data_IF_101153144919
#
_entry.id   IF_101153144919
#
_cell.length_a   1.000
_cell.length_b   1.000
_cell.length_c   1.000
_cell.angle_alpha   90.00
_cell.angle_beta   90.00
_cell.angle_gamma   90.00
#
_symmetry.space_group_name_H-M   'P 1'
#
loop_
_entity.id
_entity.type
_entity.pdbx_description
1 polymer ?
#
# COMPACT_ATOMS: atom_id res chain seq x y z
N UNK A 1 -5.38 -11.52 -1.12
CA UNK A 1 -4.44 -11.96 0.32
C UNK A 1 -5.55 -11.28 1.72
N UNK A 2 -5.50 -11.82 3.02
CA UNK A 2 -6.02 -10.85 3.52
C UNK A 2 -5.77 -9.78 4.62
N UNK A 3 -6.47 -8.88 4.85
CA UNK A 3 -6.18 -7.36 5.41
C UNK A 3 -6.90 -6.98 6.32
N UNK A 4 -6.50 -6.11 6.93
CA UNK A 4 -7.17 -4.95 7.95
C UNK A 4 -6.96 -3.59 7.45
N UNK A 5 -7.99 -2.95 8.12
CA UNK A 5 -7.93 -0.85 7.94
C UNK A 5 -8.37 -0.73 8.85
N UNK A 6 -7.48 -0.02 9.86
CA UNK A 6 -7.58 0.61 10.72
C UNK A 6 -7.82 1.69 10.72
N UNK A 7 -9.47 2.47 11.52
CA UNK A 7 -9.76 3.50 11.49
C UNK A 7 -9.67 4.61 12.66
N UNK A 8 -8.65 5.10 12.98
CA UNK A 8 -8.18 5.69 13.93
C UNK A 8 -8.70 6.87 14.29
N UNK A 9 -9.59 7.14 14.19
CA UNK A 9 -10.72 8.74 14.25
C UNK A 9 -11.09 9.13 15.25
N UNK A 10 -10.49 8.72 16.89
CA UNK A 10 -9.99 8.37 18.11
C UNK A 10 -9.12 8.09 18.24
N UNK A 11 -8.04 7.84 17.59
CA UNK A 11 -6.53 7.94 18.26
C UNK A 11 -6.60 6.00 18.40
N UNK A 12 -5.43 5.45 18.28
CA UNK A 12 -4.93 4.09 18.68
C UNK A 12 -3.84 3.63 20.22
N UNK A 13 -3.86 2.65 20.78
CA UNK A 13 -3.09 2.47 21.67
C UNK A 13 -3.37 0.60 21.60
N UNK A 14 -2.85 0.41 22.43
CA UNK A 14 -2.43 -1.32 22.89
C UNK A 14 -3.68 -1.71 23.08
N UNK A 15 -4.71 -1.52 24.15
CA UNK A 15 -5.90 -2.24 24.46
C UNK A 15 -6.75 -2.09 24.03
N UNK A 16 -6.96 -1.00 22.64
CA UNK A 16 -7.48 -0.80 21.63
C UNK A 16 -7.93 -1.90 20.74
N UNK A 17 -6.55 -1.89 20.33
CA UNK A 17 -5.82 -3.09 19.16
C UNK A 17 -6.75 -4.23 19.57
N UNK A 18 -5.92 -4.78 21.38
CA UNK A 18 -6.41 -5.91 21.43
C UNK A 18 -7.74 -6.30 21.88
N UNK A 19 -8.71 -5.10 21.83
CA UNK A 19 -9.86 -5.19 22.06
C UNK A 19 -10.67 -5.42 20.77
N UNK A 20 -9.99 -4.71 19.51
CA UNK A 20 -10.40 -4.46 18.20
C UNK A 20 -10.42 -6.31 17.33
N UNK A 21 -9.26 -6.88 17.68
CA UNK A 21 -8.62 -8.10 17.44
C UNK A 21 -9.68 -8.92 18.23
N UNK A 22 -9.71 -8.83 19.23
CA UNK A 22 -10.85 -9.87 19.89
C UNK A 22 -12.65 -9.77 19.19
N UNK A 23 -12.54 -8.46 19.47
CA UNK A 23 -14.47 -8.05 18.58
C UNK A 23 -13.96 -8.76 17.37
N UNK A 24 -13.20 -8.67 16.44
CA UNK A 24 -12.55 -9.67 14.91
C UNK A 24 -12.89 -11.35 14.89
N UNK A 25 -12.80 -11.92 15.75
CA UNK A 25 -12.96 -12.98 16.47
C UNK A 25 -11.79 -13.78 16.68
N UNK A 26 -10.65 -13.35 17.18
CA UNK A 26 -9.68 -13.67 18.10
C UNK A 26 -9.96 -14.30 19.65
N UNK A 27 -10.05 -15.51 19.69
CA UNK A 27 -10.46 -16.33 20.81
C UNK A 27 -9.60 -15.88 22.14
N UNK A 28 -10.41 -15.23 23.21
CA UNK A 28 -9.86 -14.80 24.46
C UNK A 28 -8.90 -15.92 24.70
N UNK A 29 -9.36 -16.89 25.05
CA UNK A 29 -8.72 -18.04 25.70
C UNK A 29 -7.45 -18.45 24.61
N UNK A 30 -7.25 -18.36 23.66
CA UNK A 30 -6.33 -18.38 22.40
C UNK A 30 -5.00 -17.78 23.04
N UNK A 31 -5.54 -16.04 23.05
CA UNK A 31 -4.67 -14.78 23.09
C UNK A 31 -4.39 -14.93 24.92
N UNK A 32 -4.88 -15.19 25.52
CA UNK A 32 -3.95 -15.92 26.76
C UNK A 32 -3.10 -16.62 27.27
N UNK A 33 -3.76 -17.97 26.16
CA UNK A 33 -2.62 -19.26 25.83
C UNK A 33 -1.32 -18.79 25.13
N UNK A 34 -1.24 -18.20 24.67
CA UNK A 34 0.15 -17.55 23.53
C UNK A 34 0.85 -16.37 24.79
N UNK A 35 0.06 -15.70 25.21
CA UNK A 35 0.88 -14.53 26.24
C UNK A 35 1.33 -15.28 27.26
N UNK A 36 0.55 -16.49 27.76
CA UNK A 36 1.47 -17.08 28.38
C UNK A 36 2.70 -17.99 28.04
N UNK A 37 3.29 -17.62 27.45
CA UNK A 37 4.42 -18.10 26.51
C UNK A 37 5.32 -17.98 26.85
N UNK A 38 5.36 -16.55 27.10
CA UNK A 38 6.04 -15.11 27.58
C UNK A 38 6.91 -15.55 29.18
N UNK A 39 8.14 -15.87 29.54
CA UNK A 39 8.63 -15.82 30.69
C UNK A 39 8.58 -14.75 31.70
N UNK A 40 7.44 -14.45 31.69
CA UNK A 40 6.99 -12.97 32.72
C UNK A 40 7.32 -13.19 33.91
N UNK A 41 8.18 -12.42 34.94
CA UNK A 41 8.08 -12.89 35.78
C UNK A 41 6.92 -12.24 36.46
N UNK A 42 6.00 -12.50 37.56
CA UNK A 42 4.78 -12.02 38.10
C UNK A 42 3.79 -12.07 37.03
N UNK A 43 2.29 -12.10 38.01
CA UNK A 43 1.47 -12.46 37.59
C UNK A 43 1.01 -11.11 37.10
N UNK A 44 -0.04 -11.41 36.22
CA UNK A 44 -0.62 -10.07 35.28
C UNK A 44 -2.29 -10.54 35.39
N UNK A 45 -2.96 -9.35 35.37
CA UNK A 45 -4.86 -9.85 35.33
C UNK A 45 -5.02 -9.00 33.84
N UNK A 46 -5.48 -9.59 33.13
CA UNK A 46 -6.17 -9.37 31.98
C UNK A 46 -7.23 -9.02 32.11
N UNK A 47 -8.15 -8.40 32.36
CA UNK A 47 -9.96 -7.73 32.29
C UNK A 47 -10.31 -7.74 30.66
N UNK A 48 -11.02 -8.37 30.48
CA UNK A 48 -12.17 -8.42 28.90
C UNK A 48 -13.28 -8.34 29.13
N UNK A 49 -13.81 -6.93 28.87
CA UNK A 49 -15.48 -6.89 29.26
C UNK A 49 -15.70 -6.16 27.67
N UNK A 50 -16.81 -6.71 27.08
CA UNK A 50 -18.13 -5.55 26.29
C UNK A 50 -18.44 -4.59 26.92
N UNK A 51 -18.45 -3.45 26.40
CA UNK A 51 -18.83 -1.71 26.83
C UNK A 51 -19.27 -1.26 25.91
N UNK A 52 -20.21 -0.40 25.95
CA UNK A 52 -20.44 0.58 25.30
C UNK A 52 -19.78 2.38 24.95
N UNK A 53 -19.75 2.55 23.97
CA UNK A 53 -19.00 4.11 24.03
C UNK A 53 -19.68 4.67 23.06
N UNK A 54 -20.43 5.90 23.49
CA UNK A 54 -21.35 6.45 22.77
C UNK A 54 -22.21 5.57 21.48
N UNK A 55 -23.49 4.88 22.49
CA UNK A 55 -23.85 4.03 21.85
C UNK A 55 -23.46 2.65 20.47
N UNK A 56 -22.10 2.70 20.34
CA UNK A 56 -21.14 1.67 19.96
C UNK A 56 -20.73 0.20 21.00
N UNK A 57 -21.46 -0.78 20.67
CA UNK A 57 -20.77 -1.99 21.40
C UNK A 57 -19.46 -2.58 21.21
N UNK A 58 -18.56 -2.30 21.97
CA UNK A 58 -16.91 -2.14 21.66
C UNK A 58 -16.33 -3.49 22.81
N UNK A 59 -14.96 -3.84 22.56
CA UNK A 59 -14.54 -4.49 23.36
C UNK A 59 -13.10 -4.28 23.76
N UNK A 60 -13.59 -3.86 25.77
CA UNK A 60 -12.62 -3.34 26.38
C UNK A 60 -11.56 -4.50 27.04
N UNK A 61 -10.00 -4.31 27.06
CA UNK A 61 -9.09 -5.04 27.34
C UNK A 61 -8.36 -3.56 28.48
N UNK A 62 -7.89 -4.71 29.68
CA UNK A 62 -7.32 -3.97 30.24
C UNK A 62 -6.21 -4.93 31.10
N UNK A 63 -4.97 -4.89 31.02
CA UNK A 63 -4.28 -5.58 31.58
C UNK A 63 -3.39 -4.80 32.69
N UNK A 64 -3.12 -5.54 34.14
CA UNK A 64 -3.11 -4.95 35.36
C UNK A 64 -2.15 -5.87 35.76
N UNK A 65 -1.04 -5.43 36.23
CA UNK A 65 -0.40 -6.13 37.51
C UNK A 65 -1.00 -5.96 38.95
N UNK A 66 -1.17 -7.32 39.51
CA UNK A 66 -1.41 -7.77 40.83
C UNK A 66 -0.47 -6.48 41.91
N UNK A 67 -1.64 -5.55 42.16
CA UNK A 67 -1.19 -4.94 43.57
C UNK A 67 -0.13 -5.69 44.45
N UNK A 68 1.30 -5.71 44.93
CA UNK A 68 2.09 -5.71 46.04
C UNK A 68 1.50 -4.73 47.11
N UNK A 69 0.90 -5.33 48.47
CA UNK A 69 0.30 -4.11 49.32
C UNK A 69 1.76 -4.36 50.18
N UNK A 70 2.33 -3.33 49.45
CA UNK A 70 3.39 -2.87 50.80
C UNK A 70 3.14 -1.15 50.92
N UNK A 71 3.04 -1.87 52.26
CA UNK A 71 3.44 -0.22 53.27
C UNK A 71 4.89 -0.07 53.47
N UNK A 72 5.48 0.60 52.67
CA UNK A 72 6.31 1.68 52.36
C UNK A 72 6.83 2.43 51.49
N UNK A 73 7.06 3.89 52.23
CA UNK A 73 6.79 4.80 51.36
C UNK A 73 8.46 4.70 50.63
N UNK A 74 8.52 4.50 49.64
CA UNK A 74 10.05 4.40 48.92
C UNK A 74 9.52 3.94 47.45
N UNK A 75 10.39 5.14 46.68
CA UNK A 75 10.53 5.27 45.09
C UNK A 75 9.72 3.60 44.74
N UNK A 76 9.04 3.62 44.08
CA UNK A 76 8.41 2.63 43.35
C UNK A 76 9.44 2.56 42.35
N UNK A 77 10.91 1.78 42.25
CA UNK A 77 11.27 0.95 41.18
C UNK A 77 10.77 0.30 40.15
N UNK A 78 10.16 0.82 39.42
CA UNK A 78 9.76 0.07 37.99
C UNK A 78 10.49 -0.57 37.31
N UNK A 79 10.88 -1.81 36.94
CA UNK A 79 12.08 -2.43 36.37
C UNK A 79 11.97 -1.34 35.04
N UNK A 80 13.05 -1.12 34.79
CA UNK A 80 13.54 -0.03 33.35
C UNK A 80 13.57 -1.37 32.61
N UNK A 81 13.21 -1.48 31.67
CA UNK A 81 13.70 -2.66 30.48
C UNK A 81 14.44 -2.23 29.51
N UNK A 82 15.59 -2.67 28.94
CA UNK A 82 15.96 -2.46 27.84
C UNK A 82 15.21 -2.54 26.58
N UNK A 83 15.90 -2.34 25.54
CA UNK A 83 15.70 -3.02 24.20
C UNK A 83 16.14 -4.29 24.29
N UNK A 84 17.89 -4.47 24.28
CA UNK A 84 17.93 -5.73 25.01
C UNK A 84 17.12 -6.70 25.80
N UNK A 85 16.55 -6.45 27.20
CA UNK A 85 16.13 -6.89 28.09
C UNK A 85 14.58 -7.81 27.19
N UNK A 86 14.10 -6.84 26.37
CA UNK A 86 13.05 -7.50 25.84
C UNK A 86 13.25 -8.12 24.87
N UNK A 87 14.05 -8.01 24.10
CA UNK A 87 14.77 -9.28 22.53
C UNK A 87 15.02 -10.04 23.95
N UNK A 88 15.69 -10.19 24.61
CA UNK A 88 16.12 -11.33 25.51
C UNK A 88 14.80 -12.24 25.87
N UNK A 89 13.62 -11.53 26.39
CA UNK A 89 12.65 -11.89 26.82
C UNK A 89 11.64 -12.90 25.62
N UNK A 90 11.45 -11.84 24.43
CA UNK A 90 10.89 -12.50 23.55
C UNK A 90 11.59 -13.99 23.05
N UNK A 91 12.56 -13.53 22.57
CA UNK A 91 13.66 -14.85 21.87
C UNK A 91 13.64 -16.02 22.89
N UNK A 92 13.56 -15.95 24.06
CA UNK A 92 13.44 -17.18 24.96
C UNK A 92 12.06 -17.59 24.99
N UNK A 93 11.22 -17.06 24.69
CA UNK A 93 9.65 -17.41 24.62
C UNK A 93 9.49 -18.74 23.54
N UNK A 94 8.29 -19.28 23.65
CA UNK A 94 7.79 -20.67 23.16
C UNK A 94 6.84 -19.73 22.00
N UNK A 95 6.94 -18.39 21.99
CA UNK A 95 6.20 -18.09 20.69
C UNK A 95 6.37 -18.42 19.48
N UNK A 96 5.75 -18.02 18.14
CA UNK A 96 6.16 -18.59 16.72
C UNK A 96 6.83 -17.44 16.60
N UNK A 97 8.02 -18.11 15.32
CA UNK A 97 9.29 -17.16 14.98
C UNK A 97 8.70 -15.87 14.18
N UNK A 98 7.56 -16.30 13.71
CA UNK A 98 6.38 -14.94 13.31
C UNK A 98 5.61 -13.86 13.97
N UNK A 99 5.56 -14.18 15.15
CA UNK A 99 4.85 -13.43 16.13
C UNK A 99 6.49 -12.34 16.76
N UNK A 100 7.58 -13.51 17.22
CA UNK A 100 8.41 -13.05 17.74
C UNK A 100 8.94 -11.71 16.82
N UNK A 101 8.99 -12.39 15.52
CA UNK A 101 9.58 -11.14 14.84
C UNK A 101 9.04 -10.00 14.46
N UNK A 102 7.88 -9.53 14.42
CA UNK A 102 6.30 -8.80 14.05
C UNK A 102 6.72 -8.35 15.76
N UNK A 103 6.60 -8.58 16.96
CA UNK A 103 6.75 -7.94 17.69
C UNK A 103 7.87 -7.27 18.15
N UNK A 104 9.26 -7.99 17.64
CA UNK A 104 10.75 -7.05 17.78
C UNK A 104 10.59 -6.11 17.07
N UNK A 105 10.09 -6.14 15.68
CA UNK A 105 9.92 -4.61 15.24
C UNK A 105 9.30 -3.97 15.32
N UNK A 106 8.40 -4.00 16.34
CA UNK A 106 7.38 -2.74 16.78
C UNK A 106 7.96 -2.43 17.96
N UNK A 107 8.59 -3.29 18.59
CA UNK A 107 9.54 -2.63 19.61
C UNK A 107 10.91 -1.50 19.52
N UNK A 108 11.37 -2.23 18.45
CA UNK A 108 12.75 -1.43 17.40
C UNK A 108 12.17 -0.52 16.89
N UNK A 109 11.17 0.04 16.47
CA UNK A 109 10.72 0.94 15.98
C UNK A 109 10.61 1.99 16.77
N UNK A 110 10.00 1.84 18.52
CA UNK A 110 9.88 2.82 19.34
C UNK A 110 10.92 2.62 20.42
N UNK A 111 11.71 1.80 20.31
CA UNK A 111 13.31 1.71 20.71
C UNK A 111 13.96 3.37 20.17
N UNK A 112 13.39 2.99 18.73
CA UNK A 112 14.28 4.40 17.72
C UNK A 112 13.86 5.40 17.89
N UNK A 113 12.98 5.46 18.16
CA UNK A 113 12.04 6.89 18.53
C UNK A 113 12.45 7.67 19.80
N UNK A 114 12.35 6.16 20.65
CA UNK A 114 12.62 6.85 22.23
C UNK A 114 14.23 7.04 22.31
N UNK A 115 15.07 6.85 21.67
CA UNK A 115 16.12 7.19 21.10
C UNK A 115 16.49 8.30 20.65
N UNK A 116 16.39 8.68 19.92
CA UNK A 116 15.95 9.91 19.18
C UNK A 116 15.95 11.18 20.20
N UNK A 117 14.91 10.61 20.72
CA UNK A 117 14.06 11.75 21.95
C UNK A 117 15.09 11.85 23.28
N UNK A 118 15.39 10.70 23.75
CA UNK A 118 16.65 11.25 24.71
C UNK A 118 18.18 11.03 24.21
N UNK A 119 18.60 11.01 22.91
CA UNK A 119 19.87 11.00 22.35
C UNK A 119 20.62 10.19 22.75
N UNK A 120 19.95 9.07 22.55
CA UNK A 120 20.76 7.26 23.33
C UNK A 120 20.48 6.33 22.28
N UNK A 121 21.58 5.55 21.68
CA UNK A 121 21.37 4.92 21.07
C UNK A 121 20.07 3.63 21.41
N UNK A 122 19.34 2.88 20.25
CA UNK A 122 18.35 2.42 20.74
C UNK A 122 18.34 1.67 21.80
N UNK A 123 19.53 0.66 21.58
CA UNK A 123 19.75 -0.73 22.25
C UNK A 123 19.88 0.08 23.63
N UNK A 124 20.15 0.33 23.92
CA UNK A 124 20.10 1.12 25.59
C UNK A 124 19.47 2.32 25.86
N UNK A 125 18.58 2.65 25.16
CA UNK A 125 17.00 3.14 25.98
C UNK A 125 15.93 2.45 26.73
N UNK A 126 16.26 3.02 27.82
CA UNK A 126 15.50 1.85 29.02
C UNK A 126 13.79 3.07 28.41
N UNK A 127 13.27 1.95 28.55
CA UNK A 127 11.88 2.62 28.57
C UNK A 127 10.91 2.59 29.32
N UNK A 128 10.70 3.88 29.52
CA UNK A 128 10.34 4.72 30.85
C UNK A 128 8.80 3.99 31.26
N UNK A 129 8.34 4.05 30.31
CA UNK A 129 6.33 3.72 30.38
C UNK A 129 5.71 2.48 29.45
N UNK A 130 6.97 2.26 28.25
CA UNK A 130 6.16 1.14 27.45
C UNK A 130 7.65 -0.07 27.84
N UNK A 131 8.29 0.30 28.65
CA UNK A 131 9.06 -1.22 28.96
C UNK A 131 8.02 -2.14 30.46
N UNK A 132 7.28 -1.45 30.61
CA UNK A 132 6.24 -1.99 31.68
C UNK A 132 5.33 -3.44 31.13
N UNK A 133 5.06 -4.39 31.93
CA UNK A 133 4.51 -5.47 31.90
C UNK A 133 3.44 -5.50 30.87
N UNK A 134 2.50 -4.49 30.79
CA UNK A 134 1.05 -4.23 30.33
C UNK A 134 1.40 -3.95 28.34
N UNK A 135 2.60 -2.67 28.29
CA UNK A 135 2.96 -2.94 27.11
C UNK A 135 3.47 -3.91 26.21
N UNK A 136 4.23 -4.90 27.12
CA UNK A 136 4.69 -5.80 26.59
C UNK A 136 3.41 -6.75 25.88
N UNK A 137 2.86 -7.19 26.79
CA UNK A 137 1.63 -7.66 26.72
C UNK A 137 0.57 -7.49 25.60
N UNK A 138 0.24 -6.29 25.38
CA UNK A 138 -0.61 -4.87 24.39
C UNK A 138 0.67 -5.38 22.81
N UNK A 139 1.85 -4.99 22.98
CA UNK A 139 2.64 -5.40 21.60
C UNK A 139 2.59 -6.81 21.31
N UNK A 140 3.09 -8.05 21.95
CA UNK A 140 3.20 -9.36 21.83
C UNK A 140 1.82 -9.59 21.77
N UNK A 141 0.50 -9.47 22.44
CA UNK A 141 -1.08 -9.55 21.94
C UNK A 141 -1.41 -9.57 20.61
N UNK A 142 -0.88 -8.27 20.11
CA UNK A 142 -1.60 -7.93 18.71
C UNK A 142 -0.40 -8.11 17.94
N UNK A 143 0.84 -8.56 17.58
CA UNK A 143 1.52 -9.75 16.97
C UNK A 143 0.61 -11.23 17.08
N UNK A 144 0.53 -11.87 17.82
CA UNK A 144 -0.37 -13.02 18.12
C UNK A 144 -1.79 -12.64 17.54
N UNK A 145 -2.74 -11.57 17.44
CA UNK A 145 -3.57 -11.51 16.85
C UNK A 145 -3.72 -11.48 15.59
N UNK A 146 -2.77 -10.55 14.74
CA UNK A 146 -2.34 -10.71 13.36
C UNK A 146 -2.05 -12.28 12.97
N UNK A 147 -0.87 -12.86 13.64
CA UNK A 147 -0.48 -14.28 13.21
C UNK A 147 -1.82 -15.31 13.35
N UNK A 148 -2.30 -15.34 14.59
CA UNK A 148 -4.12 -15.85 14.17
C UNK A 148 -5.17 -15.60 13.03
N UNK A 149 -5.38 -14.28 13.58
CA UNK A 149 -6.01 -14.02 11.48
C UNK A 149 -5.54 -14.28 10.56
N UNK A 150 -4.15 -14.52 10.31
CA UNK A 150 -3.56 -14.60 8.67
C UNK A 150 -3.84 -13.55 8.08
N UNK A 151 -3.19 -12.07 9.15
CA UNK A 151 -3.28 -10.78 8.34
C UNK A 151 -1.99 -10.67 7.62
N UNK A 152 -1.81 -10.24 6.32
CA UNK A 152 -0.89 -9.94 5.54
C UNK A 152 -0.62 -8.87 5.27
N UNK A 153 -1.44 -7.68 5.29
CA UNK A 153 -1.60 -6.84 5.34
C UNK A 153 -2.23 -5.72 6.15
N UNK A 154 -1.78 -4.54 6.37
CA UNK A 154 -2.29 -3.61 7.53
C UNK A 154 -2.11 -2.01 6.67
N UNK A 155 -3.51 -1.79 6.95
CA UNK A 155 -3.74 -0.39 6.16
C UNK A 155 -4.27 0.49 7.21
N UNK A 156 -4.00 1.73 7.59
CA UNK A 156 -4.26 2.71 8.56
C UNK A 156 -4.41 4.26 8.26
N UNK A 157 -5.69 4.79 8.80
CA UNK A 157 -5.77 6.21 8.22
C UNK A 157 -5.29 7.36 8.75
N UNK A 158 -5.25 8.30 8.77
CA UNK A 158 -5.07 9.55 9.13
C UNK A 158 -5.31 9.33 10.73
N UNK A 159 -4.61 9.85 11.47
CA UNK A 159 -4.20 9.37 13.30
C UNK A 159 -5.25 10.96 13.87
N UNK A 160 -5.77 10.24 14.65
CA UNK A 160 -6.25 11.55 15.99
C UNK A 160 -4.94 11.35 16.97
N UNK A 161 -4.42 12.25 17.53
CA UNK A 161 -3.88 12.23 18.36
C UNK A 161 -3.81 12.68 19.53
N UNK A 162 -5.16 13.36 19.49
CA UNK A 162 -5.43 14.23 20.76
C UNK A 162 -5.02 15.81 20.59
N UNK A 163 -5.21 16.28 22.03
CA UNK A 163 -4.74 17.42 21.97
C UNK A 163 -4.16 17.64 24.22
N UNK A 164 -3.59 18.42 24.46
CA UNK A 164 -3.88 18.97 25.64
C UNK A 164 -1.96 18.32 25.70
N UNK A 165 -2.35 18.20 27.59
CA UNK A 165 -0.99 17.62 28.32
C UNK A 165 -1.64 16.43 28.63
N UNK A 166 -0.36 15.51 28.90
CA UNK A 166 -0.03 14.24 29.83
C UNK A 166 0.84 14.42 30.78
N UNK A 167 0.53 13.33 31.56
CA UNK A 167 1.24 13.10 33.03
C UNK A 167 1.84 11.73 32.57
N UNK A 168 3.37 11.85 32.45
CA UNK A 168 4.07 10.70 32.20
C UNK A 168 5.36 10.87 33.23
N UNK A 169 6.20 9.34 33.49
CA UNK A 169 7.55 9.48 33.44
C UNK A 169 7.96 10.41 33.86
N UNK A 170 8.00 11.56 32.68
CA UNK A 170 9.31 12.87 32.83
C UNK A 170 8.17 14.07 32.98
N UNK A 171 6.73 13.59 33.80
CA UNK A 171 6.36 15.09 34.26
C UNK A 171 5.16 15.29 33.19
N UNK A 172 5.09 16.69 33.06
CA UNK A 172 3.96 16.71 32.32
C UNK A 172 4.28 17.27 30.95
N UNK A 173 4.08 16.24 29.67
CA UNK A 173 3.89 16.76 28.69
C UNK A 173 3.07 17.05 27.50
N UNK A 174 3.33 17.79 26.43
CA UNK A 174 2.62 17.85 25.42
C UNK A 174 1.73 16.40 24.75
N UNK A 175 0.35 16.79 24.20
CA UNK A 175 -0.12 15.46 23.46
C UNK A 175 -0.15 16.38 21.87
N UNK A 176 0.89 15.18 20.76
CA UNK A 176 1.01 13.74 21.14
C UNK A 176 2.52 13.87 21.76
N UNK A 177 2.52 13.02 23.12
CA UNK A 177 4.10 12.89 23.51
C UNK A 177 5.37 12.62 22.36
N UNK A 178 6.45 13.33 23.10
CA UNK A 178 7.76 13.61 21.89
C UNK A 178 7.73 12.11 21.46
N UNK A 179 7.84 11.07 21.94
CA UNK A 179 7.92 9.98 21.16
C UNK A 179 6.87 9.33 20.02
N UNK A 180 5.50 9.48 20.41
CA UNK A 180 4.36 9.60 19.70
C UNK A 180 4.76 10.65 18.38
N UNK A 181 5.44 11.96 18.62
CA UNK A 181 5.96 13.08 17.56
C UNK A 181 6.62 12.27 15.94
N UNK A 182 7.40 11.44 17.11
CA UNK A 182 8.63 10.89 16.15
C UNK A 182 8.21 9.87 15.14
N UNK A 183 7.81 8.73 16.25
CA UNK A 183 6.89 8.11 15.51
C UNK A 183 5.81 7.88 14.24
N UNK A 184 4.58 9.12 14.40
CA UNK A 184 3.71 9.60 13.47
C UNK A 184 4.50 10.60 12.47
N UNK A 185 5.81 10.66 12.26
CA UNK A 185 6.99 11.29 10.97
C UNK A 185 6.31 11.10 9.52
N UNK A 186 6.05 11.89 8.75
CA UNK A 186 4.84 11.13 7.79
C UNK A 186 4.07 10.92 7.14
N UNK A 187 3.41 10.49 8.66
CA UNK A 187 2.65 10.29 8.80
C UNK A 187 1.05 11.36 9.14
N UNK A 188 0.07 11.58 8.06
CA UNK A 188 -0.65 12.30 8.41
C UNK A 188 -1.87 12.50 9.66
N UNK A 189 -1.09 13.23 10.55
CA UNK A 189 -1.94 13.27 11.64
C UNK A 189 -2.95 14.43 11.96
N UNK A 190 -3.73 14.47 12.90
CA UNK A 190 -4.49 15.48 13.41
C UNK A 190 -5.22 15.78 14.67
N UNK A 191 -5.68 16.92 15.13
CA UNK A 191 -6.27 16.47 16.82
C UNK A 191 -7.91 17.28 16.57
N UNK A 192 -8.51 16.55 16.97
CA UNK A 192 -10.64 16.59 17.63
C UNK A 192 -10.93 15.94 18.26
N UNK A 193 -12.20 16.63 19.41
CA UNK A 193 -12.58 15.96 19.94
C UNK A 193 -12.58 15.78 21.46
N UNK A 194 -11.00 16.11 22.13
CA UNK A 194 -10.31 15.46 23.05
C UNK A 194 -9.19 16.07 23.64
N UNK A 195 -9.48 16.69 25.07
CA UNK A 195 -8.20 16.95 25.31
C UNK A 195 -7.68 15.88 26.47
N UNK A 196 -7.14 15.21 25.67
CA UNK A 196 -6.59 14.01 26.22
C UNK A 196 -5.72 13.53 25.26
N UNK A 197 -4.83 12.27 25.52
CA UNK A 197 -4.05 11.48 24.77
C UNK A 197 -4.83 10.52 23.97
N UNK A 198 -5.16 10.61 22.79
CA UNK A 198 -5.90 9.45 22.11
C UNK A 198 -4.92 8.20 21.52
N UNK A 199 -3.81 8.82 20.94
CA UNK A 199 -2.52 8.17 20.46
C UNK A 199 -1.12 7.87 21.32
N UNK A 200 -1.11 6.32 21.62
CA UNK A 200 0.06 6.11 22.83
C UNK A 200 0.85 5.69 22.04
N UNK A 201 2.30 6.21 22.61
CA UNK A 201 3.52 5.31 21.82
C UNK A 201 3.36 3.96 21.55
N UNK A 202 2.46 3.17 22.42
CA UNK A 202 2.51 1.60 21.77
C UNK A 202 1.81 1.30 20.21
N UNK A 203 0.72 2.42 20.48
CA UNK A 203 -0.38 2.18 19.57
C UNK A 203 0.01 3.10 17.81
N UNK A 204 0.85 4.28 18.50
CA UNK A 204 2.26 4.83 17.53
C UNK A 204 2.73 3.80 16.39
N UNK A 205 3.52 3.21 17.40
CA UNK A 205 4.92 2.38 16.69
C UNK A 205 4.08 0.80 16.26
N UNK A 206 3.14 0.41 16.50
CA UNK A 206 2.19 -0.71 15.67
C UNK A 206 2.01 -0.34 14.01
N UNK A 207 1.60 1.01 14.39
CA UNK A 207 1.20 2.27 12.93
C UNK A 207 2.54 2.49 11.89
N UNK A 208 3.33 2.51 12.67
CA UNK A 208 4.62 3.06 11.96
C UNK A 208 5.42 1.45 11.27
N UNK A 209 5.59 0.57 11.60
CA UNK A 209 6.11 -0.55 12.26
C UNK A 209 5.18 -1.73 10.93
N UNK A 210 4.04 -1.40 11.11
CA UNK A 210 3.08 -2.49 10.78
C UNK A 210 2.28 -2.64 9.54
N UNK A 211 1.40 -1.01 9.71
CA UNK A 211 0.79 -0.51 8.78
C UNK A 211 1.30 0.66 7.86
N UNK A 212 0.26 0.81 6.64
CA UNK A 212 0.88 1.18 5.36
C UNK A 212 -0.36 2.42 5.64
N UNK A 213 -0.22 3.86 4.92
CA UNK A 213 -1.14 5.03 5.25
C UNK A 213 -2.15 4.40 4.10
N UNK A 214 -3.15 4.90 4.37
CA UNK A 214 -4.33 4.83 3.47
C UNK A 214 -5.55 5.98 3.81
N UNK A 215 -5.79 6.76 2.90
CA UNK A 215 -6.84 7.68 3.42
C UNK A 215 -8.37 7.26 3.84
N UNK A 216 -8.47 6.26 3.13
CA UNK A 216 -9.67 5.65 3.08
C UNK A 216 -9.65 3.77 2.88
N UNK A 217 -10.12 3.21 2.90
CA UNK A 217 -10.33 1.71 2.59
C UNK A 217 -9.71 1.64 1.24
N UNK A 218 -8.37 1.00 1.30
CA UNK A 218 -8.05 0.67 0.01
C UNK A 218 -8.73 0.31 -1.30
N UNK A 219 -8.28 0.41 -2.28
CA UNK A 219 -8.77 0.20 -3.42
C UNK A 219 -8.72 -1.42 -3.43
N UNK A 220 -9.71 -2.10 -3.73
CA UNK A 220 -9.92 -3.56 -4.07
C UNK A 220 -10.18 -4.38 -2.67
N UNK A 221 -10.32 -3.48 -1.31
CA UNK A 221 -10.52 -4.07 -0.20
C UNK A 221 -12.02 -4.60 -0.09
N UNK A 222 -12.36 -5.64 0.28
CA UNK A 222 -13.56 -5.76 0.44
C UNK A 222 -13.80 -6.27 1.87
N UNK A 223 -14.41 -5.43 2.74
CA UNK A 223 -14.29 -5.39 4.24
C UNK A 223 -15.62 -6.78 4.59
N UNK A 224 -14.77 -7.67 5.34
CA UNK A 224 -16.04 -9.34 5.79
C UNK A 224 -17.03 -8.81 6.86
N UNK A 225 -16.25 -7.78 7.50
CA UNK A 225 -16.58 -7.54 8.86
C UNK A 225 -15.86 -5.87 9.65
N UNK A 226 -16.47 -5.58 10.42
CA UNK A 226 -15.85 -4.31 11.18
C UNK A 226 -16.29 -4.91 12.83
N UNK A 227 -14.95 -4.59 13.69
CA UNK A 227 -14.74 -4.39 14.81
C UNK A 227 -14.31 -3.38 15.86
N UNK A 228 -14.40 -3.13 17.11
CA UNK A 228 -14.06 -2.08 17.90
C UNK A 228 -13.43 -2.29 19.17
N UNK A 229 -12.30 -1.90 18.98
CA UNK A 229 -11.71 -1.79 20.42
C UNK A 229 -12.13 -0.64 21.31
N UNK A 230 -12.41 -0.54 22.58
CA UNK A 230 -12.75 0.37 22.91
C UNK A 230 -11.39 1.10 24.09
N UNK A 231 -11.37 2.18 23.99
CA UNK A 231 -10.11 3.19 24.69
C UNK A 231 -10.91 3.57 26.32
N UNK A 232 -9.82 3.74 27.16
CA UNK A 232 -10.62 4.28 28.69
C UNK A 232 -10.96 5.39 28.63
N UNK A 233 -11.23 6.17 27.51
CA UNK A 233 -11.70 7.24 28.11
C UNK A 233 -13.20 7.80 28.13
N UNK A 234 -14.11 8.01 28.43
CA UNK A 234 -15.50 8.72 28.25
C UNK A 234 -15.44 9.82 27.28
N UNK A 235 -15.57 10.29 26.38
CA UNK A 235 -15.53 11.92 25.38
C UNK A 235 -16.74 11.98 25.26
N UNK A 236 -17.09 13.04 24.54
CA UNK A 236 -18.22 13.56 23.65
C UNK A 236 -17.83 12.60 22.29
N UNK A 237 -16.70 11.76 21.84
CA UNK A 237 -17.37 11.41 20.67
C UNK A 237 -16.61 9.73 21.17
N UNK A 238 -17.66 8.56 20.14
CA UNK A 238 -16.66 7.40 21.07
C UNK A 238 -15.38 7.19 20.61
N UNK A 239 -14.76 6.67 21.69
CA UNK A 239 -13.67 6.57 22.31
C UNK A 239 -13.09 5.00 22.64
N UNK A 240 -13.20 4.82 20.97
CA UNK A 240 -12.64 3.35 20.16
C UNK A 240 -11.64 3.39 18.86
N UNK A 241 -11.33 2.36 18.61
CA UNK A 241 -10.71 2.03 17.23
C UNK A 241 -10.99 1.03 16.40
N UNK A 242 -11.89 1.70 14.95
CA UNK A 242 -13.04 0.47 14.63
C UNK A 242 -11.45 0.09 13.73
N UNK A 243 -11.41 -1.58 13.43
CA UNK A 243 -11.31 -2.38 12.82
C UNK A 243 -12.07 -2.61 11.34
N UNK A 244 -11.68 -2.72 10.17
CA UNK A 244 -12.23 -4.08 9.64
C UNK A 244 -11.44 -5.06 9.11
N UNK A 245 -11.49 -6.35 8.88
CA UNK A 245 -11.35 -6.81 8.52
C UNK A 245 -11.99 -7.24 7.45
N UNK A 246 -11.20 -8.20 6.21
CA UNK A 246 -11.64 -8.48 4.84
C UNK A 246 -10.42 -9.14 3.90
N UNK A 247 -10.66 -8.74 2.42
CA UNK A 247 -10.10 -9.56 1.27
C UNK A 247 -9.34 -8.27 1.19
N UNK A 248 -8.18 -8.31 0.65
CA UNK A 248 -7.79 -7.12 -0.33
C UNK A 248 -7.43 -8.06 -1.50
N UNK A 249 -8.57 -8.11 -2.94
CA UNK A 249 -8.23 -8.04 -3.92
C UNK A 249 -6.75 -7.76 -4.75
N UNK A 250 -6.04 -8.35 -4.50
CA UNK A 250 -4.85 -8.42 -5.37
C UNK A 250 -5.19 -8.47 -6.79
N UNK A 251 -5.48 -6.74 -6.98
CA UNK A 251 -5.47 -6.36 -8.82
C UNK A 251 -4.90 -8.04 -9.42
N UNK A 252 -5.68 -8.43 -10.00
CA UNK A 252 -5.58 -9.75 -10.38
C UNK A 252 -3.93 -9.63 -11.17
N UNK A 253 -3.14 -9.90 -11.72
CA UNK A 253 -1.84 -9.95 -12.33
C UNK A 253 -2.74 -10.38 -13.51
N UNK A 254 -3.64 -10.36 -14.28
CA UNK A 254 -4.13 -10.45 -15.10
C UNK A 254 -4.13 -8.74 -15.62
N UNK A 255 -2.51 -8.77 -16.11
CA UNK A 255 -2.09 -7.40 -17.25
C UNK A 255 -3.51 -6.27 -17.41
N UNK A 256 -4.05 -5.87 -16.19
CA UNK A 256 -5.05 -4.78 -16.98
C UNK A 256 -5.60 -3.52 -15.46
N UNK A 257 -4.43 -3.46 -14.59
CA UNK A 257 -4.75 -2.72 -13.55
C UNK A 257 -3.68 -1.75 -13.48
N UNK A 258 -3.41 -0.37 -14.27
CA UNK A 258 -2.55 0.54 -13.61
C UNK A 258 -1.10 0.72 -13.57
N UNK A 259 -0.78 -0.10 -14.39
CA UNK A 259 0.73 0.23 -14.53
C UNK A 259 0.92 0.99 -15.82
N UNK A 260 0.11 1.85 -16.12
CA UNK A 260 -0.24 2.63 -17.30
C UNK A 260 -0.02 4.29 -17.04
N UNK A 261 0.81 4.80 -17.31
CA UNK A 261 0.84 6.29 -17.26
C UNK A 261 0.65 7.16 -18.68
N UNK A 262 0.15 8.24 -18.91
CA UNK A 262 0.15 9.37 -19.71
C UNK A 262 0.55 10.48 -19.28
N UNK A 263 1.76 11.02 -20.16
CA UNK A 263 2.63 12.03 -19.80
C UNK A 263 2.17 12.98 -20.72
N UNK A 264 1.93 13.62 -20.38
CA UNK A 264 1.78 14.96 -21.73
C UNK A 264 1.98 16.16 -21.31
N UNK A 265 2.43 17.05 -22.43
CA UNK A 265 2.90 18.51 -22.17
C UNK A 265 2.49 18.89 -23.47
N UNK A 266 2.02 20.47 -23.25
CA UNK A 266 1.82 21.04 -24.27
C UNK A 266 3.09 22.13 -25.01
N UNK A 267 3.08 22.28 -26.07
CA UNK A 267 4.65 23.21 -27.03
C UNK A 267 4.12 23.84 -27.95
N UNK A 268 3.99 25.04 -27.63
CA UNK A 268 3.47 26.43 -28.90
C UNK A 268 5.32 26.91 -29.34
N UNK A 269 6.26 26.34 -28.99
CA UNK A 269 7.38 27.32 -29.70
C UNK A 269 8.76 26.01 -30.17
N UNK A 270 8.04 25.37 -30.85
CA UNK A 270 9.42 23.77 -30.81
C UNK A 270 8.89 23.78 -32.55
N UNK A 271 10.11 23.35 -33.23
CA UNK A 271 10.09 23.33 -34.37
C UNK A 271 9.17 22.03 -34.95
N UNK A 272 8.35 21.51 -35.59
CA UNK A 272 7.47 20.24 -35.99
C UNK A 272 8.87 19.02 -36.56
N UNK A 273 9.53 19.54 -36.78
CA UNK A 273 11.29 18.56 -37.57
C UNK A 273 11.42 17.93 -36.46
N UNK A 274 11.43 18.23 -35.25
CA UNK A 274 11.86 17.50 -34.25
C UNK A 274 11.32 16.50 -33.27
N UNK A 275 9.88 16.45 -33.56
CA UNK A 275 8.78 15.33 -33.84
C UNK A 275 9.19 13.69 -33.72
N UNK A 276 9.90 13.63 -35.08
CA UNK A 276 10.17 12.67 -35.88
C UNK A 276 11.34 11.57 -34.98
N UNK A 277 12.25 12.84 -34.62
CA UNK A 277 13.34 12.02 -33.41
C UNK A 277 12.92 12.13 -32.49
N UNK A 278 11.88 12.83 -31.53
CA UNK A 278 11.46 12.25 -30.33
C UNK A 278 10.50 11.31 -30.35
N UNK A 279 9.66 10.90 -31.19
CA UNK A 279 9.15 9.89 -31.40
C UNK A 279 10.21 8.62 -31.30
N UNK A 280 10.86 8.42 -32.01
CA UNK A 280 11.93 7.53 -31.66
C UNK A 280 12.89 7.12 -30.43
N UNK A 281 13.03 8.04 -29.93
CA UNK A 281 13.86 8.60 -28.66
C UNK A 281 12.88 8.05 -27.71
N UNK A 282 11.42 8.42 -27.53
CA UNK A 282 10.71 7.98 -26.57
C UNK A 282 10.38 6.33 -26.53
N UNK A 283 10.35 6.03 -27.86
CA UNK A 283 10.28 4.22 -28.13
C UNK A 283 10.91 3.50 -27.73
N UNK A 284 12.28 4.12 -27.65
CA UNK A 284 13.90 3.41 -27.35
C UNK A 284 14.17 3.49 -25.67
N UNK A 285 13.17 3.93 -25.02
CA UNK A 285 13.53 4.45 -23.54
C UNK A 285 12.00 3.76 -23.34
N UNK A 286 11.16 3.06 -23.80
CA UNK A 286 10.43 2.03 -23.07
C UNK A 286 8.43 3.07 -23.71
N UNK A 287 8.89 3.89 -24.10
CA UNK A 287 7.29 4.40 -24.65
C UNK A 287 6.28 2.79 -25.44
N UNK A 288 5.20 3.23 -25.12
CA UNK A 288 4.51 2.20 -25.71
C UNK A 288 3.35 2.99 -26.86
N UNK A 289 3.63 3.82 -26.45
CA UNK A 289 2.71 4.71 -28.08
C UNK A 289 3.15 5.99 -27.92
N UNK A 290 3.17 7.19 -28.65
CA UNK A 290 3.26 8.74 -28.61
C UNK A 290 2.46 9.06 -29.37
N UNK A 291 1.88 10.16 -29.48
CA UNK A 291 1.26 11.21 -30.22
C UNK A 291 0.51 12.07 -30.21
N UNK A 292 0.61 13.14 -31.29
CA UNK A 292 0.58 14.68 -31.06
C UNK A 292 -0.94 14.99 -31.24
N UNK A 293 -1.66 15.73 -30.28
CA UNK A 293 -2.63 16.75 -30.64
C UNK A 293 -2.50 18.10 -30.67
N UNK A 294 -2.83 18.61 -31.69
CA UNK A 294 -3.10 20.36 -32.24
C UNK A 294 -4.23 21.01 -31.36
N UNK A 295 -3.77 21.77 -31.26
CA UNK A 295 -4.35 22.61 -29.71
C UNK A 295 -3.72 23.80 -29.47
N UNK A 296 -4.68 25.16 -29.47
CA UNK A 296 -4.57 26.60 -29.25
C UNK A 296 -4.06 27.00 -27.90
N UNK A 297 -2.82 27.37 -27.51
CA UNK A 297 -2.53 27.74 -26.02
C UNK A 297 -2.86 29.57 -25.91
N UNK A 298 -2.67 30.23 -25.04
CA UNK A 298 -2.45 31.44 -24.30
C UNK A 298 -2.06 32.15 -25.42
N UNK A 299 -2.64 33.54 -26.38
CA UNK A 299 -2.21 34.60 -27.12
C UNK A 299 -2.39 33.79 -28.27
N UNK A 300 -3.41 33.01 -28.74
CA UNK A 300 -3.71 32.72 -29.90
C UNK A 300 -2.77 31.69 -30.60
N UNK A 301 -1.85 31.05 -29.89
CA UNK A 301 -0.88 30.84 -30.63
C UNK A 301 -0.85 29.01 -30.61
N UNK A 302 -0.53 28.91 -32.29
CA UNK A 302 -1.03 27.29 -32.59
C UNK A 302 -0.17 26.00 -31.91
N UNK A 303 -0.69 25.28 -31.34
CA UNK A 303 0.57 24.45 -30.38
C UNK A 303 0.57 23.31 -31.10
N UNK A 304 1.08 21.92 -30.53
CA UNK A 304 1.23 20.52 -30.30
C UNK A 304 1.40 20.21 -28.56
N UNK A 305 -0.26 19.67 -28.47
CA UNK A 305 0.06 18.23 -27.13
C UNK A 305 0.56 17.27 -27.20
N UNK A 306 2.15 16.62 -27.13
CA UNK A 306 2.84 15.69 -27.06
C UNK A 306 1.72 14.83 -25.74
N UNK A 307 1.24 13.80 -25.99
CA UNK A 307 0.85 12.50 -25.09
C UNK A 307 1.91 11.22 -25.32
N UNK A 308 2.14 10.35 -24.11
CA UNK A 308 3.16 9.85 -24.21
C UNK A 308 2.46 8.44 -23.22
N UNK A 309 2.56 7.27 -23.79
CA UNK A 309 1.96 6.29 -22.68
C UNK A 309 3.51 5.58 -22.49
N UNK A 310 2.99 5.22 -21.61
CA UNK A 310 4.06 4.14 -20.77
C UNK A 310 3.81 3.50 -19.76
N UNK A 311 4.79 2.29 -19.28
CA UNK A 311 4.38 1.96 -17.90
C UNK A 311 4.88 2.79 -17.14
N UNK A 312 4.77 2.52 -15.34
CA UNK A 312 5.23 3.39 -14.41
C UNK A 312 6.62 3.31 -14.05
N UNK A 313 7.08 1.86 -14.98
CA UNK A 313 8.79 1.73 -14.48
C UNK A 313 9.16 2.74 -15.69
N UNK A 314 9.00 3.06 -16.76
CA UNK A 314 9.57 4.04 -17.73
C UNK A 314 9.30 5.38 -17.89
N UNK A 315 8.51 5.56 -16.53
CA UNK A 315 8.05 7.37 -16.53
C UNK A 315 9.23 7.80 -16.60
N UNK A 316 10.26 7.89 -15.70
CA UNK A 316 11.26 8.91 -15.60
C UNK A 316 12.17 8.72 -16.80
N UNK A 317 11.94 8.06 -17.34
CA UNK A 317 13.02 8.07 -18.80
C UNK A 317 12.03 8.66 -19.57
N UNK A 318 11.12 8.09 -19.88
CA UNK A 318 10.25 9.01 -21.02
C UNK A 318 9.90 10.48 -20.18
N UNK A 319 10.01 10.81 -19.08
CA UNK A 319 9.94 12.02 -18.54
C UNK A 319 11.54 12.89 -18.96
N UNK A 320 12.38 12.07 -18.67
CA UNK A 320 13.53 13.26 -19.28
C UNK A 320 13.83 13.13 -20.28
N UNK A 321 13.54 12.42 -21.56
CA UNK A 321 13.65 12.65 -23.01
C UNK A 321 12.89 14.07 -23.37
N UNK A 322 11.12 13.96 -23.01
CA UNK A 322 10.86 15.07 -23.11
C UNK A 322 11.43 16.42 -22.49
N UNK A 323 11.80 16.62 -21.55
CA UNK A 323 12.30 17.41 -20.71
C UNK A 323 13.57 18.08 -21.67
N UNK A 324 14.42 16.82 -21.72
CA UNK A 324 15.78 17.44 -22.75
C UNK A 324 15.23 17.76 -24.04
N UNK A 325 14.44 16.88 -25.05
CA UNK A 325 14.43 16.90 -26.14
C UNK A 325 13.77 18.04 -26.99
N UNK A 326 12.62 18.48 -25.85
CA UNK A 326 11.65 19.86 -26.04
C UNK A 326 12.03 20.60 -25.43
N UNK A 327 11.62 21.89 -25.84
CA UNK A 327 10.90 23.37 -25.33
C UNK A 327 9.77 23.64 -23.67
N UNK A 328 9.81 22.13 -23.15
CA UNK A 328 8.68 21.92 -22.66
C UNK A 328 9.61 22.01 -21.15
N UNK A 329 9.22 22.98 -20.02
CA UNK A 329 9.85 22.57 -18.80
C UNK A 329 8.72 22.09 -18.03
N UNK A 330 7.98 20.90 -18.15
CA UNK A 330 6.81 20.37 -16.90
C UNK A 330 6.30 19.30 -18.04
N UNK A 331 5.58 18.58 -17.46
CA UNK A 331 4.48 17.82 -17.91
C UNK A 331 3.47 17.23 -17.18
N UNK A 332 2.58 16.87 -17.14
CA UNK A 332 1.67 16.19 -16.64
C UNK A 332 1.57 14.73 -16.98
N UNK A 333 1.27 14.19 -15.43
CA UNK A 333 1.14 12.43 -14.88
C UNK A 333 -0.47 12.26 -15.44
N UNK A 334 -1.30 11.40 -15.79
CA UNK A 334 -1.95 10.41 -16.02
C UNK A 334 -2.04 8.98 -15.54
N UNK A 335 -2.57 8.78 -14.79
CA UNK A 335 -2.82 7.46 -14.67
C UNK A 335 -3.71 7.06 -15.37
N UNK A 336 -3.81 5.82 -16.32
CA UNK A 336 -4.60 4.81 -17.37
C UNK A 336 -5.46 3.92 -16.12
N UNK A 337 -6.90 4.73 -15.88
CA UNK A 337 -7.63 3.64 -15.17
C UNK A 337 -7.76 2.52 -15.46
N UNK A 338 -7.81 2.03 -16.89
CA UNK A 338 -7.90 0.86 -17.27
C UNK A 338 -7.60 0.97 -18.67
N UNK A 339 -6.89 0.01 -18.94
CA UNK A 339 -6.52 -0.67 -20.90
C UNK A 339 -6.92 -2.18 -21.24
N UNK A 340 -8.11 -1.75 -22.32
CA UNK A 340 -8.44 -2.94 -22.87
C UNK A 340 -7.74 -3.47 -24.12
N UNK A 341 -7.02 -4.50 -23.89
CA UNK A 341 -6.22 -5.07 -25.30
C UNK A 341 -6.87 -6.75 -25.50
N UNK A 342 -6.77 -6.63 -26.84
CA UNK A 342 -7.66 -7.53 -27.70
C UNK A 342 -6.03 -8.86 -27.78
N UNK A 343 -6.10 -9.65 -27.59
CA UNK A 343 -5.14 -10.88 -27.82
C UNK A 343 -3.94 -11.00 -28.95
N UNK A 344 -3.18 -11.14 -28.87
CA UNK A 344 -2.94 -11.02 -30.52
C UNK A 344 -1.46 -11.95 -30.89
N UNK A 345 -1.55 -12.08 -32.18
CA UNK A 345 -0.94 -13.08 -32.31
C UNK A 345 -0.23 -12.73 -34.19
N UNK A 346 0.92 -13.49 -34.29
CA UNK A 346 1.34 -13.11 -35.60
C UNK A 346 1.32 -14.28 -36.62
N UNK A 347 0.78 -14.23 -37.65
CA UNK A 347 0.73 -15.26 -38.58
C UNK A 347 1.67 -14.96 -39.69
N UNK A 348 2.15 -15.60 -40.52
CA UNK A 348 3.46 -15.46 -41.81
C UNK A 348 2.18 -16.14 -42.89
N UNK A 349 1.75 -14.93 -43.97
CA UNK A 349 1.36 -15.62 -45.28
C UNK A 349 1.83 -15.83 -46.53
N UNK A 350 2.31 -16.70 -47.15
CA UNK A 350 2.64 -16.35 -48.68
C UNK A 350 1.76 -16.08 -49.90
N UNK A 351 2.57 -14.85 -50.38
CA UNK A 351 2.19 -14.17 -51.23
C UNK A 351 3.04 -14.58 -52.85
N UNK A 352 2.63 -13.60 -54.02
CA UNK A 352 3.14 -14.04 -55.08
C UNK A 352 4.55 -13.11 -55.07
N UNK A 353 4.68 -12.35 -54.41
CA UNK A 353 5.79 -11.26 -54.13
C UNK A 353 6.75 -11.93 -52.86
N UNK A 354 5.93 -12.54 -52.16
CA UNK A 354 7.22 -13.53 -50.82
C UNK A 354 6.09 -13.45 -49.31
N UNK A 355 6.67 -13.61 -48.64
CA UNK A 355 6.15 -13.93 -47.30
C UNK A 355 5.76 -12.34 -46.58
N UNK A 356 4.35 -12.36 -45.97
CA UNK A 356 4.15 -11.15 -44.99
C UNK A 356 4.08 -11.16 -44.23
N UNK A 357 4.17 -10.76 -43.07
CA UNK A 357 3.88 -11.28 -41.50
C UNK A 357 1.80 -10.64 -41.45
N UNK A 358 1.19 -11.09 -41.00
CA UNK A 358 0.30 -10.74 -40.45
C UNK A 358 -0.11 -10.53 -39.10
N UNK A 359 -0.78 -9.33 -38.56
CA UNK A 359 -1.24 -9.36 -37.13
C UNK A 359 -2.82 -9.71 -37.15
N UNK A 360 -3.05 -10.69 -36.13
CA UNK A 360 -4.42 -11.34 -36.10
C UNK A 360 -4.75 -10.71 -34.64
N UNK A 361 -5.90 -10.09 -34.40
CA UNK A 361 -6.47 -10.29 -32.89
C UNK A 361 -7.82 -10.54 -32.59
N UNK A 362 -7.77 -11.22 -31.41
CA UNK A 362 -8.79 -12.24 -30.68
C UNK A 362 -9.17 -11.36 -30.07
N UNK A 363 -10.72 -11.21 -29.62
CA UNK A 363 -11.86 -10.49 -28.20
C UNK A 363 -12.51 -11.87 -28.06
N UNK A 364 -11.98 -12.58 -26.31
CA UNK A 364 -12.99 -13.72 -25.89
C UNK A 364 -12.84 -14.85 -27.22
N UNK A 365 -11.72 -15.16 -27.90
CA UNK A 365 -11.68 -16.31 -28.52
C UNK A 365 -12.57 -16.19 -29.95
N UNK A 366 -12.67 -14.98 -30.25
CA UNK A 366 -13.33 -14.29 -31.46
C UNK A 366 -12.23 -13.66 -32.08
N UNK A 367 -12.00 -13.81 -33.99
CA UNK A 367 -11.16 -13.19 -34.44
C UNK A 367 -12.06 -11.83 -34.97
N UNK A 368 -11.73 -10.58 -34.08
CA UNK A 368 -11.86 -9.35 -34.37
C UNK A 368 -11.66 -8.27 -35.74
N UNK A 369 -10.01 -8.22 -35.48
CA UNK A 369 -9.23 -7.79 -36.66
C UNK A 369 -8.06 -8.71 -37.38
N UNK A 370 -7.71 -8.60 -38.50
CA UNK A 370 -6.62 -9.42 -38.93
C UNK A 370 -6.01 -8.05 -40.45
N UNK A 371 -4.92 -8.27 -40.39
CA UNK A 371 -4.22 -6.95 -41.49
C UNK A 371 -2.75 -7.57 -41.53
N UNK A 372 -2.31 -7.16 -42.95
CA UNK A 372 -0.88 -7.71 -43.52
C UNK A 372 0.07 -6.29 -42.39
N UNK A 373 1.27 -6.67 -42.22
CA UNK A 373 2.18 -5.73 -41.63
C UNK A 373 2.68 -4.53 -42.89
N UNK A 374 2.58 -3.78 -42.61
CA UNK A 374 2.73 -2.59 -43.65
C UNK A 374 3.99 -2.50 -43.76
N UNK A 375 4.78 -2.60 -43.12
CA UNK A 375 6.81 -2.61 -43.49
C UNK A 375 6.80 -3.72 -44.59
N UNK A 376 6.50 -4.74 -44.12
CA UNK A 376 6.65 -6.04 -45.19
C UNK A 376 5.83 -5.75 -46.16
N UNK A 377 4.95 -5.08 -46.35
CA UNK A 377 4.19 -5.11 -47.53
C UNK A 377 4.85 -3.82 -48.61
N UNK A 378 5.39 -3.12 -47.87
CA UNK A 378 6.17 -1.79 -48.49
C UNK A 378 7.60 -2.30 -49.00
N UNK A 379 7.80 -3.11 -48.49
CA UNK A 379 9.51 -3.71 -48.47
C UNK A 379 9.37 -4.83 -50.16
N UNK A 380 8.03 -5.25 -49.96
CA UNK A 380 8.15 -6.51 -51.50
C UNK A 380 7.99 -5.38 -52.39
N UNK A 381 6.77 -4.70 -52.06
CA UNK A 381 6.35 -3.82 -53.47
C UNK A 381 7.86 -3.15 -53.92
N UNK A 382 8.39 -2.40 -53.37
CA UNK A 382 9.62 -1.89 -53.81
C UNK A 382 10.87 -2.94 -54.49
N UNK A 383 11.07 -4.09 -54.11
CA UNK A 383 11.63 -5.23 -53.80
C UNK A 383 10.67 -5.52 -56.08
N UNK A 384 9.76 -5.79 -55.87
CA UNK A 384 8.35 -6.92 -57.02
C UNK A 384 8.69 -5.60 -58.21
N UNK A 385 8.63 -3.87 -57.74
CA UNK A 385 8.57 -3.10 -59.02
C UNK A 385 6.84 -2.83 -59.06
N UNK A 386 6.24 -3.12 -58.09
CA UNK A 386 4.61 -3.31 -58.14
C UNK A 386 4.30 -2.30 -57.05
N UNK A 387 2.78 -1.84 -57.47
CA UNK A 387 1.69 -0.94 -56.47
C UNK A 387 1.74 -1.60 -54.92
N UNK A 388 1.92 -0.99 -54.22
CA UNK A 388 1.61 -1.11 -52.39
C UNK A 388 0.49 -2.40 -52.41
N UNK A 389 -0.57 -1.23 -52.64
CA UNK A 389 -2.22 -2.37 -52.62
C UNK A 389 -2.08 -3.55 -53.26
N UNK A 390 -0.98 -3.59 -54.49
CA UNK A 390 -1.65 -5.20 -55.03
C UNK A 390 -0.94 -6.28 -54.23
N UNK A 391 0.58 -5.82 -53.43
CA UNK A 391 0.90 -6.55 -52.49
C UNK A 391 -0.46 -6.42 -51.10
N UNK A 392 -0.56 -5.07 -50.59
CA UNK A 392 -1.90 -5.85 -49.50
C UNK A 392 -2.97 -6.07 -49.76
N UNK A 393 -3.24 -6.41 -51.09
CA UNK A 393 -4.33 -7.41 -51.23
C UNK A 393 -4.20 -8.48 -51.31
N UNK A 394 -2.98 -8.87 -51.90
CA UNK A 394 -2.53 -10.54 -52.08
C UNK A 394 -2.13 -10.99 -50.48
N UNK A 395 -1.27 -10.43 -50.04
CA UNK A 395 -1.58 -10.54 -48.32
C UNK A 395 -3.15 -10.98 -47.48
N UNK A 396 -4.00 -9.70 -47.89
CA UNK A 396 -5.76 -9.90 -47.54
C UNK A 396 -5.92 -11.35 -47.93
N UNK A 397 -5.80 -11.31 -49.08
CA UNK A 397 -6.96 -12.94 -49.99
C UNK A 397 -6.11 -14.18 -49.32
N UNK A 398 -4.52 -13.89 -49.30
CA UNK A 398 -3.57 -14.92 -48.15
C UNK A 398 -4.51 -15.57 -46.95
N UNK A 399 -4.47 -14.12 -45.82
CA UNK A 399 -4.86 -13.95 -44.76
C UNK A 399 -6.12 -14.83 -44.87
N UNK A 400 -6.98 -14.05 -45.35
CA UNK A 400 -8.62 -14.74 -45.81
C UNK A 400 -8.37 -16.75 -45.86
N UNK A 401 -8.07 -16.71 -46.84
CA UNK A 401 -7.95 -18.78 -47.31
C UNK A 401 -7.14 -19.01 -45.32
N UNK A 402 -6.47 -18.58 -44.88
CA UNK A 402 -5.75 -19.64 -43.75
C UNK A 402 -7.27 -19.25 -42.65
N UNK A 403 -8.08 -18.44 -42.74
CA UNK A 403 -9.25 -18.08 -41.99
C UNK A 403 -10.79 -19.21 -42.25
N UNK A 404 -10.41 -19.47 -43.55
CA UNK A 404 -11.51 -20.77 -43.83
C UNK A 404 -11.19 -21.79 -44.06
N UNK A 405 -9.92 -22.24 -43.97
CA UNK A 405 -8.83 -23.62 -43.71
C UNK A 405 -9.06 -24.29 -41.79
N UNK A 406 -9.07 -23.26 -40.98
CA UNK A 406 -9.06 -23.63 -39.50
C UNK A 406 -10.49 -24.03 -39.24
N UNK A 407 -11.45 -23.67 -40.20
CA UNK A 407 -12.82 -24.07 -39.95
C UNK A 407 -13.78 -25.13 -40.35
N UNK A 408 -12.85 -25.70 -41.15
CA UNK A 408 -12.76 -27.07 -41.96
C UNK A 408 -12.56 -28.01 -40.70
N UNK A 409 -11.42 -28.11 -40.14
CA UNK A 409 -10.43 -29.07 -39.10
C UNK A 409 -11.38 -28.65 -38.22
N UNK A 410 -11.76 -28.44 -37.36
CA UNK A 410 -12.84 -27.76 -36.42
C UNK A 410 -14.01 -28.46 -36.33
N UNK A 411 -14.42 -29.55 -37.31
CA UNK A 411 -15.41 -30.22 -38.19
C UNK A 411 -15.45 -31.59 -38.31
N UNK A 412 -14.01 -31.86 -38.57
CA UNK A 412 -14.26 -33.20 -38.30
C UNK A 412 -13.73 -34.26 -37.02
#
# INVERSE_FOLDING_TARGET
MKAIYLDCFSGISGNMLLGAFLQAGVPEAYLRAELAKLPLEGSYVMKVEPVMKNGIAACYVDVRLPHRDDHHDGEHGHEHRTMADIRALIEASALSEAVKARSLAIFQTLAEAEGKVHARPADTVAFHEVGAVDSILDIVGAAICLDYLGIERVFASKVNTGSGFVHCAHGLMPVPAPAVAELLLDWPGYHAGAEKELTTPTGAAFLRSQAAFSESLPEGFRAAGAAYGAGTWDLAIPNVLRLYIGQLEEAAENGQGTDFLVLETNIDDMSPQVYGYLYERLFTVGALDVWTTPIVMKKTRPAAMLSVLCRTGSKDACASVILRETTSIGLRVRKVAQRIEAERETVHVATPYGEVACKRAFWHGALVNSKPEYEDCCLLARRAGVPLKQVEEAARLALAALACDGLRESKS
#
